data_IF_367709692402
#
_entry.id   IF_367709692402
#
_cell.length_a   1.000
_cell.length_b   1.000
_cell.length_c   1.000
_cell.angle_alpha   90.00
_cell.angle_beta   90.00
_cell.angle_gamma   90.00
#
_symmetry.space_group_name_H-M   'P 1'
#
loop_
_entity.id
_entity.type
_entity.pdbx_description
1 polymer ?
#
# COMPACT_ATOMS: atom_id res chain seq x y z
N UNK A 1 0.85 49.86 1.26
CA UNK A 1 1.76 48.58 -0.30
C UNK A 1 1.55 47.55 0.23
N UNK A 2 0.43 47.18 -0.29
CA UNK A 2 -0.32 45.66 -0.17
C UNK A 2 1.16 44.89 -0.91
N UNK A 3 1.61 44.05 -0.28
CA UNK A 3 2.10 42.60 -1.11
C UNK A 3 1.06 41.18 -1.31
N UNK A 4 0.87 41.66 -2.40
CA UNK A 4 0.28 40.10 -3.11
C UNK A 4 1.16 39.45 -3.30
N UNK A 5 1.69 38.17 -2.22
CA UNK A 5 1.83 37.40 -2.87
C UNK A 5 1.11 36.39 -3.71
N UNK A 6 2.15 36.64 -4.80
CA UNK A 6 1.13 35.29 -5.72
C UNK A 6 1.28 34.16 -5.24
N UNK A 7 0.37 33.51 -4.92
CA UNK A 7 0.19 32.06 -4.29
C UNK A 7 0.10 30.94 -5.57
N UNK A 8 1.66 30.25 -5.78
CA UNK A 8 2.41 30.01 -6.82
C UNK A 8 1.27 28.61 -6.85
N UNK A 9 0.45 28.06 -7.40
CA UNK A 9 -0.33 26.65 -7.22
C UNK A 9 0.62 25.97 -7.68
N UNK A 10 1.60 25.10 -7.06
CA UNK A 10 2.08 23.91 -7.71
C UNK A 10 1.83 22.79 -8.52
N UNK A 11 2.11 22.22 -9.49
CA UNK A 11 1.26 21.57 -10.10
C UNK A 11 1.01 20.38 -9.32
N UNK A 12 -0.10 19.54 -9.47
CA UNK A 12 0.00 17.87 -8.51
C UNK A 12 1.10 16.93 -9.57
N UNK A 13 1.75 17.26 -10.22
CA UNK A 13 2.74 16.30 -10.58
C UNK A 13 4.18 16.56 -9.88
N UNK A 14 3.93 17.22 -9.40
CA UNK A 14 5.65 17.38 -8.44
C UNK A 14 5.78 17.33 -7.03
N UNK A 15 4.33 16.37 -6.89
CA UNK A 15 4.49 15.82 -5.28
C UNK A 15 5.78 15.07 -5.20
N UNK A 16 6.44 14.56 -4.46
CA UNK A 16 7.55 13.86 -3.52
C UNK A 16 7.47 13.86 -2.55
N UNK A 17 7.88 12.98 -1.77
CA UNK A 17 8.46 12.21 -0.54
C UNK A 17 9.64 12.74 -0.04
N UNK A 18 9.19 14.07 0.95
CA UNK A 18 10.48 14.78 1.88
C UNK A 18 11.63 13.87 2.23
N UNK A 19 12.86 13.92 1.68
CA UNK A 19 13.81 13.44 2.09
C UNK A 19 14.93 13.89 3.38
N UNK A 20 15.59 13.37 3.76
CA UNK A 20 16.50 14.22 4.38
C UNK A 20 17.59 15.14 3.54
N UNK A 21 17.55 14.86 2.46
CA UNK A 21 18.20 15.82 1.36
C UNK A 21 17.53 17.22 1.19
N UNK A 22 15.99 16.74 1.16
CA UNK A 22 15.23 18.20 0.89
C UNK A 22 15.26 19.01 2.16
N UNK A 23 15.00 18.48 3.35
CA UNK A 23 15.13 19.42 4.32
C UNK A 23 16.72 19.75 4.65
N UNK A 24 17.97 19.36 4.53
CA UNK A 24 18.87 20.27 4.29
C UNK A 24 18.63 21.38 2.88
N UNK A 25 18.04 20.98 1.64
CA UNK A 25 17.64 22.05 0.90
C UNK A 25 16.70 23.46 1.09
N UNK A 26 15.88 23.10 1.79
CA UNK A 26 14.87 24.22 2.31
C UNK A 26 15.83 24.96 3.20
N UNK A 27 16.64 24.25 4.36
CA UNK A 27 16.98 24.75 5.34
C UNK A 27 18.33 25.74 4.55
N UNK A 28 19.25 25.22 3.85
CA UNK A 28 19.96 25.90 3.31
C UNK A 28 19.60 27.50 2.41
N UNK A 29 18.21 27.14 1.76
CA UNK A 29 17.40 28.59 1.19
C UNK A 29 17.13 29.32 2.36
N UNK A 30 16.30 29.05 3.11
CA UNK A 30 16.49 29.57 4.49
C UNK A 30 17.41 30.22 4.92
N UNK A 31 18.46 30.01 5.19
CA UNK A 31 19.79 30.86 5.50
C UNK A 31 20.09 31.71 4.34
N UNK A 32 19.74 31.37 3.49
CA UNK A 32 20.24 32.43 2.15
C UNK A 32 19.52 33.81 2.19
N UNK A 33 18.09 33.52 2.83
CA UNK A 33 17.82 34.35 2.72
C UNK A 33 17.33 35.04 4.37
N UNK A 34 18.73 34.96 4.93
CA UNK A 34 18.75 35.27 6.14
C UNK A 34 17.57 34.73 7.48
N UNK A 35 17.10 34.02 6.96
CA UNK A 35 16.58 33.11 8.00
C UNK A 35 17.53 32.00 9.01
N UNK A 36 17.80 32.00 9.95
CA UNK A 36 18.49 31.46 10.56
C UNK A 36 17.40 30.80 11.38
N UNK A 37 17.49 29.21 10.94
CA UNK A 37 16.71 27.98 11.83
C UNK A 37 17.87 26.73 12.01
N UNK A 38 17.26 26.37 13.12
CA UNK A 38 17.81 25.12 13.86
C UNK A 38 17.26 24.02 12.33
N UNK A 39 17.71 22.85 12.50
CA UNK A 39 17.00 21.62 11.69
C UNK A 39 15.91 21.38 12.62
N UNK A 40 15.94 21.26 13.89
CA UNK A 40 15.36 21.18 14.95
C UNK A 40 13.66 21.71 14.96
N UNK A 41 14.08 22.99 14.63
CA UNK A 41 12.53 23.73 14.43
C UNK A 41 12.27 23.96 13.15
N UNK A 42 13.10 23.82 12.34
CA UNK A 42 12.67 23.40 10.87
C UNK A 42 11.32 22.27 11.05
N UNK A 43 12.22 21.15 11.31
CA UNK A 43 11.30 19.50 11.56
C UNK A 43 9.60 19.76 12.39
N UNK A 44 9.87 20.98 13.53
CA UNK A 44 9.28 21.37 14.52
C UNK A 44 7.61 21.46 13.50
N UNK A 45 8.06 22.62 12.85
CA UNK A 45 7.34 23.09 11.81
C UNK A 45 7.22 22.23 10.91
N UNK A 46 7.62 21.51 10.11
CA UNK A 46 7.25 20.44 8.76
C UNK A 46 6.29 19.32 9.56
N UNK A 47 6.38 19.07 10.92
CA UNK A 47 5.44 17.99 11.65
C UNK A 47 4.17 18.65 12.32
N UNK A 48 4.22 20.02 12.12
CA UNK A 48 3.13 20.88 13.00
C UNK A 48 1.97 20.80 11.82
N UNK A 49 0.87 20.18 12.69
CA UNK A 49 -0.41 20.07 11.79
C UNK A 49 -0.78 21.76 11.62
N UNK A 50 -0.82 22.26 12.29
CA UNK A 50 -1.34 23.42 12.02
C UNK A 50 -0.66 24.65 10.07
N UNK A 51 0.27 23.72 10.47
CA UNK A 51 1.07 24.63 9.08
C UNK A 51 1.80 23.95 8.36
N UNK A 52 1.35 22.36 7.77
CA UNK A 52 1.51 21.08 6.78
C UNK A 52 -0.21 20.69 6.97
N UNK A 53 -0.56 20.40 5.52
CA UNK A 53 -1.79 19.74 5.67
C UNK A 53 -1.26 18.51 5.23
N UNK A 54 -1.70 17.47 6.08
CA UNK A 54 -2.09 15.91 5.64
C UNK A 54 -2.26 15.36 4.06
N UNK A 55 -1.88 15.31 3.51
CA UNK A 55 -2.05 14.77 2.13
C UNK A 55 -1.72 13.70 1.64
N UNK A 56 -2.52 12.96 0.91
CA UNK A 56 -2.47 11.81 0.49
C UNK A 56 -2.76 10.74 -0.76
N UNK A 57 -1.21 10.67 -1.63
CA UNK A 57 -1.56 10.62 -2.72
C UNK A 57 -2.06 9.90 -3.73
N UNK A 58 -2.47 8.71 -2.80
CA UNK A 58 -3.45 7.41 -3.66
C UNK A 58 -4.53 8.12 -3.41
N UNK A 59 -5.26 8.72 -2.14
CA UNK A 59 -6.53 9.05 -1.99
C UNK A 59 -6.91 10.16 -3.17
N UNK A 60 -5.86 11.39 -3.12
CA UNK A 60 -5.89 12.36 -4.63
C UNK A 60 -5.71 11.73 -5.74
N UNK A 61 -5.29 10.61 -6.43
CA UNK A 61 -5.35 9.92 -7.37
C UNK A 61 -6.33 9.30 -7.48
N UNK A 62 -7.39 8.65 -6.49
CA UNK A 62 -8.35 8.01 -6.59
C UNK A 62 -9.48 8.97 -7.33
N UNK A 63 -9.61 9.87 -6.52
CA UNK A 63 -10.89 10.95 -6.73
C UNK A 63 -10.61 12.03 -7.22
N UNK A 64 -9.60 11.85 -8.16
CA UNK A 64 -9.26 12.35 -9.59
C UNK A 64 -9.25 11.51 -10.98
N UNK A 65 -9.18 10.67 -10.67
CA UNK A 65 -9.56 9.99 -11.80
C UNK A 65 -10.60 10.24 -12.59
N UNK A 66 -10.69 10.33 -13.91
CA UNK A 66 -11.65 10.70 -14.75
C UNK A 66 -13.13 9.91 -14.61
N UNK A 67 -14.30 9.67 -15.12
CA UNK A 67 -15.27 9.39 -14.89
C UNK A 67 -15.04 8.37 -16.02
N UNK A 68 -15.58 6.81 -15.94
CA UNK A 68 -15.15 5.77 -16.20
C UNK A 68 -16.23 5.92 -17.52
N UNK A 69 -16.42 6.26 -18.78
CA UNK A 69 -16.87 6.38 -19.62
C UNK A 69 -16.85 5.29 -20.68
N UNK A 70 -15.95 4.24 -20.84
CA UNK A 70 -15.51 2.81 -21.79
C UNK A 70 -16.80 2.18 -21.34
N UNK A 71 -17.12 1.00 -22.03
CA UNK A 71 -17.64 0.07 -21.93
C UNK A 71 -17.09 -1.26 -21.32
N UNK A 72 -15.92 -0.94 -21.39
CA UNK A 72 -14.65 -1.94 -21.19
C UNK A 72 -14.46 -2.40 -19.60
N UNK A 73 -14.60 -3.86 -19.31
CA UNK A 73 -14.72 -4.35 -18.48
C UNK A 73 -12.93 -4.25 -17.94
N UNK A 74 -11.90 -3.83 -17.68
CA UNK A 74 -10.94 -3.72 -17.29
C UNK A 74 -10.28 -5.10 -16.85
N UNK A 75 -11.07 -5.03 -15.88
CA UNK A 75 -11.22 -5.87 -14.55
C UNK A 75 -10.76 -6.93 -14.85
N UNK A 76 -11.95 -7.82 -15.85
CA UNK A 76 -12.25 -8.55 -16.19
C UNK A 76 -11.12 -8.89 -17.48
N UNK A 77 -10.69 -8.35 -18.51
CA UNK A 77 -9.07 -8.24 -18.87
C UNK A 77 -8.05 -8.67 -18.17
N UNK A 78 -8.06 -7.86 -17.02
CA UNK A 78 -6.51 -8.25 -16.31
C UNK A 78 -6.45 -9.38 -15.91
N UNK A 79 -8.12 -10.02 -15.21
CA UNK A 79 -8.35 -11.72 -14.58
C UNK A 79 -7.81 -12.52 -15.34
N UNK A 80 -7.75 -12.55 -17.07
CA UNK A 80 -8.15 -13.05 -18.32
C UNK A 80 -6.41 -13.12 -18.60
N UNK A 81 -5.51 -12.26 -17.86
CA UNK A 81 -4.40 -12.75 -18.13
C UNK A 81 -3.51 -13.53 -17.56
N UNK A 82 -4.46 -14.01 -16.57
CA UNK A 82 -3.74 -15.45 -16.22
C UNK A 82 -4.72 -16.76 -16.17
N UNK A 83 -4.14 -17.82 -16.39
CA UNK A 83 -4.62 -19.29 -16.33
C UNK A 83 -5.06 -19.71 -14.70
N UNK A 84 -6.03 -19.93 -14.00
CA UNK A 84 -6.34 -20.52 -12.75
C UNK A 84 -7.18 -21.87 -12.76
N UNK A 85 -6.99 -22.41 -11.83
CA UNK A 85 -7.74 -23.77 -11.81
C UNK A 85 -9.16 -22.88 -11.54
N UNK A 86 -9.79 -22.34 -11.36
CA UNK A 86 -11.43 -21.37 -11.52
C UNK A 86 -11.18 -20.11 -11.74
N UNK A 87 -10.80 -19.79 -13.17
CA UNK A 87 -11.00 -18.83 -13.86
C UNK A 87 -12.35 -17.51 -13.34
N UNK A 88 -13.33 -18.07 -13.79
CA UNK A 88 -14.87 -17.65 -13.56
C UNK A 88 -14.41 -17.29 -12.50
N UNK A 89 -14.77 -17.78 -11.54
CA UNK A 89 -14.77 -17.28 -9.71
C UNK A 89 -13.27 -16.40 -9.58
N UNK A 90 -12.28 -16.82 -10.21
CA UNK A 90 -11.07 -15.49 -10.13
C UNK A 90 -11.00 -13.84 -10.47
N UNK A 91 -12.01 -14.08 -11.46
CA UNK A 91 -12.74 -12.97 -12.08
C UNK A 91 -13.13 -12.41 -11.46
N UNK A 92 -14.70 -12.67 -10.52
CA UNK A 92 -15.44 -12.51 -9.94
C UNK A 92 -14.80 -11.87 -8.32
N UNK A 93 -13.89 -12.92 -7.87
CA UNK A 93 -12.97 -12.36 -6.27
C UNK A 93 -12.36 -11.50 -6.70
N UNK A 94 -11.19 -11.35 -8.23
CA UNK A 94 -10.47 -10.30 -8.42
C UNK A 94 -10.64 -8.37 -8.31
N UNK A 95 -12.55 -9.02 -8.32
CA UNK A 95 -13.02 -7.41 -8.92
C UNK A 95 -13.65 -7.18 -7.01
N UNK A 96 -14.28 -8.04 -6.43
CA UNK A 96 -14.34 -7.80 -5.21
C UNK A 96 -13.30 -7.28 -4.49
N UNK A 97 -11.91 -7.67 -4.70
CA UNK A 97 -10.72 -7.67 -4.08
C UNK A 97 -10.17 -6.43 -4.47
N UNK A 98 -10.26 -5.84 -5.43
CA UNK A 98 -9.92 -4.37 -6.20
C UNK A 98 -10.74 -3.50 -5.71
N UNK A 99 -11.86 -3.69 -5.51
CA UNK A 99 -12.79 -2.82 -5.01
C UNK A 99 -12.85 -2.55 -3.69
N UNK A 100 -12.64 -3.39 -2.57
CA UNK A 100 -12.60 -3.71 -1.32
C UNK A 100 -11.22 -2.81 -0.84
N UNK A 101 -10.35 -3.16 -2.01
CA UNK A 101 -8.72 -2.63 -1.36
C UNK A 101 -8.78 -0.89 -1.58
N UNK A 102 -9.70 -0.80 -2.71
CA UNK A 102 -10.07 1.12 -2.91
C UNK A 102 -10.71 1.26 -1.74
N UNK A 103 -11.56 1.08 -1.39
CA UNK A 103 -12.80 1.17 -0.26
C UNK A 103 -11.79 1.46 0.70
N UNK A 104 -11.02 0.46 1.29
CA UNK A 104 -10.16 0.38 2.42
C UNK A 104 -8.94 1.68 2.66
N UNK A 105 -8.99 1.94 1.37
CA UNK A 105 -7.60 3.22 0.82
C UNK A 105 -8.41 4.19 1.01
N UNK A 106 -9.95 4.52 0.85
CA UNK A 106 -10.41 5.71 0.77
C UNK A 106 -11.46 6.31 1.86
N UNK A 107 -11.54 5.17 2.70
CA UNK A 107 -12.94 5.11 3.88
C UNK A 107 -12.32 4.59 4.89
N UNK A 108 -12.10 5.41 6.13
CA UNK A 108 -11.31 5.12 7.09
C UNK A 108 -12.12 3.88 8.20
N UNK A 109 -13.37 3.85 7.46
CA UNK A 109 -14.19 2.66 8.41
C UNK A 109 -13.73 1.45 7.72
N UNK A 110 -13.75 1.33 6.93
CA UNK A 110 -13.61 0.04 5.75
C UNK A 110 -12.44 -0.71 5.49
N UNK A 111 -12.08 -2.17 5.88
CA UNK A 111 -11.21 -3.09 6.22
C UNK A 111 -11.71 -3.98 5.03
N UNK A 112 -10.31 -4.41 4.37
CA UNK A 112 -10.45 -5.54 3.36
C UNK A 112 -9.33 -6.43 4.04
N UNK A 113 -10.36 -7.73 4.80
CA UNK A 113 -9.54 -8.70 5.78
C UNK A 113 -9.54 -9.96 4.81
N UNK A 114 -9.50 -9.88 3.47
CA UNK A 114 -9.20 -10.91 2.26
C UNK A 114 -7.81 -10.53 2.51
N UNK A 115 -6.73 -12.04 1.84
CA UNK A 115 -6.09 -11.42 1.55
C UNK A 115 -5.73 -12.76 -0.22
N UNK A 116 -5.61 -11.98 -1.14
CA UNK A 116 -5.66 -12.80 -2.45
C UNK A 116 -4.62 -13.33 -2.39
N UNK A 117 -4.48 -14.78 -2.27
CA UNK A 117 -3.00 -15.47 -2.49
C UNK A 117 -3.12 -16.58 -4.06
N UNK A 118 -1.99 -16.38 -4.85
CA UNK A 118 -1.46 -16.81 -5.87
C UNK A 118 -0.51 -17.93 -5.95
N UNK A 119 -0.86 -19.25 -5.68
CA UNK A 119 -0.67 -20.35 -5.51
C UNK A 119 0.31 -21.14 -7.13
N UNK A 120 1.60 -21.19 -6.98
CA UNK A 120 1.81 -21.78 -8.61
C UNK A 120 3.21 -22.01 -8.58
N UNK A 121 4.04 -22.29 -9.76
CA UNK A 121 5.01 -23.02 -9.89
C UNK A 121 6.20 -21.61 -9.87
N UNK A 122 7.12 -21.48 -9.62
CA UNK A 122 8.46 -20.53 -9.53
C UNK A 122 8.31 -20.40 -10.70
N UNK A 123 8.72 -18.73 -10.88
CA UNK A 123 8.96 -18.17 -12.02
C UNK A 123 8.07 -18.07 -13.05
N UNK A 124 6.91 -18.28 -13.12
CA UNK A 124 5.30 -17.88 -13.43
C UNK A 124 5.37 -16.57 -13.65
N UNK A 125 5.70 -16.00 -12.58
CA UNK A 125 5.40 -14.22 -12.85
C UNK A 125 4.69 -13.96 -11.46
N UNK A 126 4.11 -14.58 -10.69
CA UNK A 126 3.27 -14.30 -9.88
C UNK A 126 3.41 -12.77 -8.95
N UNK A 127 4.39 -12.52 -8.29
CA UNK A 127 5.13 -11.38 -7.59
C UNK A 127 4.95 -10.40 -8.79
N UNK A 128 5.47 -10.16 -10.20
CA UNK A 128 5.59 -9.55 -11.15
C UNK A 128 4.07 -9.40 -11.07
N UNK A 129 2.69 -9.89 -11.39
CA UNK A 129 1.76 -9.70 -11.67
C UNK A 129 1.25 -8.68 -10.36
N UNK A 130 1.24 -9.14 -9.72
CA UNK A 130 0.53 -8.76 -8.20
C UNK A 130 1.30 -7.32 -7.45
N UNK A 131 2.82 -7.00 -8.12
CA UNK A 131 3.27 -5.91 -7.99
C UNK A 131 2.39 -4.70 -9.23
N UNK A 132 2.12 -5.35 -10.61
CA UNK A 132 1.23 -4.60 -11.41
C UNK A 132 0.29 -3.75 -11.47
N UNK A 133 -0.26 -4.36 -10.27
CA UNK A 133 -1.77 -3.93 -9.98
C UNK A 133 -1.91 -2.86 -9.28
N UNK A 134 -0.70 -1.74 -8.92
CA UNK A 134 -0.59 -0.65 -8.80
C UNK A 134 0.15 0.01 -10.15
N UNK A 135 -0.23 1.43 -10.34
CA UNK A 135 -0.05 2.21 -11.15
C UNK A 135 1.20 2.17 -10.79
N UNK A 136 2.90 2.39 -12.01
CA UNK A 136 3.96 2.24 -11.67
C UNK A 136 4.36 3.65 -11.02
N UNK A 137 4.12 4.97 -10.95
CA UNK A 137 3.92 5.95 -10.06
C UNK A 137 4.22 5.34 -8.60
N UNK A 138 3.39 4.80 -8.25
CA UNK A 138 3.15 4.57 -7.02
C UNK A 138 3.53 3.12 -6.33
N UNK A 139 4.26 2.21 -7.16
CA UNK A 139 4.92 0.80 -6.96
C UNK A 139 6.34 0.90 -5.85
N UNK A 140 6.95 2.07 -5.58
CA UNK A 140 8.04 2.30 -5.14
C UNK A 140 7.72 2.63 -3.73
N UNK A 141 6.74 3.39 -3.59
CA UNK A 141 5.97 3.70 -1.96
C UNK A 141 5.38 3.41 -1.88
N UNK A 142 4.14 2.41 -2.15
CA UNK A 142 2.26 2.47 -1.56
C UNK A 142 2.59 0.74 -1.65
N UNK A 143 3.82 0.04 -2.46
CA UNK A 143 3.58 -1.38 -2.53
C UNK A 143 5.26 -1.89 -1.43
N UNK A 144 4.83 -2.94 -0.84
CA UNK A 144 5.64 -3.90 -0.50
C UNK A 144 5.66 -5.34 -0.30
N UNK A 145 6.99 -5.61 -0.35
CA UNK A 145 7.21 -7.35 -1.11
C UNK A 145 8.02 -7.81 -0.26
N UNK A 146 7.61 -9.05 0.80
CA UNK A 146 8.65 -9.86 1.48
C UNK A 146 7.98 -10.36 3.26
N UNK A 147 8.65 -11.09 3.63
CA UNK A 147 8.38 -11.20 4.88
C UNK A 147 7.77 -10.21 5.65
N UNK A 148 6.99 -10.51 6.31
CA UNK A 148 5.97 -9.37 7.35
C UNK A 148 5.98 -9.99 9.20
N UNK A 149 7.04 -9.37 9.54
CA UNK A 149 7.27 -9.28 10.93
C UNK A 149 6.79 -8.80 11.93
N UNK A 150 5.27 -9.64 12.33
CA UNK A 150 4.36 -8.33 13.14
C UNK A 150 4.71 -7.33 14.34
N UNK A 151 5.92 -7.65 14.73
CA UNK A 151 6.87 -7.27 15.85
C UNK A 151 7.62 -6.14 15.74
N UNK A 152 7.76 -6.10 14.78
CA UNK A 152 8.77 -5.15 14.05
C UNK A 152 7.40 -3.65 13.77
N UNK A 153 8.02 -2.53 14.09
CA UNK A 153 7.61 -1.34 13.75
C UNK A 153 7.45 -0.73 12.79
N UNK A 154 8.38 -0.94 12.21
CA UNK A 154 8.56 -0.62 10.81
C UNK A 154 7.53 -1.26 9.86
N UNK A 155 7.50 -2.85 10.06
CA UNK A 155 6.37 -3.18 9.14
C UNK A 155 5.04 -2.92 9.47
N UNK A 156 4.84 -2.70 11.14
CA UNK A 156 3.38 -2.00 11.33
C UNK A 156 3.56 -0.80 10.71
N UNK A 157 4.52 -0.08 10.42
CA UNK A 157 3.97 1.32 9.60
C UNK A 157 3.83 0.93 7.75
N UNK A 158 3.84 0.00 7.44
CA UNK A 158 4.32 -0.28 6.01
C UNK A 158 1.82 -0.74 5.90
N UNK A 159 1.28 -1.18 7.01
CA UNK A 159 -0.37 -1.32 7.11
C UNK A 159 -0.98 0.91 6.98
N UNK A 160 -0.25 1.57 7.58
CA UNK A 160 -0.88 3.09 7.13
C UNK A 160 -0.27 3.45 6.18
N UNK A 161 0.87 2.97 5.01
CA UNK A 161 1.42 3.61 4.46
C UNK A 161 1.26 2.91 3.41
N UNK A 162 1.33 1.67 2.85
CA UNK A 162 1.31 0.99 1.51
C UNK A 162 -0.23 0.27 1.66
N UNK A 163 -0.75 0.62 -0.36
CA UNK A 163 -1.77 0.17 -0.34
C UNK A 163 -1.86 -1.35 -0.76
N UNK A 164 -0.82 -2.02 -1.56
CA UNK A 164 -0.56 -3.58 -1.24
C UNK A 164 0.80 -3.91 -0.69
N UNK A 165 0.75 -5.44 0.06
CA UNK A 165 1.30 -6.05 0.60
C UNK A 165 1.41 -7.09 0.15
N UNK A 166 2.35 -7.42 -0.63
CA UNK A 166 2.37 -9.41 -0.97
C UNK A 166 3.14 -9.68 0.00
N UNK A 167 3.01 -10.86 0.47
CA UNK A 167 3.38 -11.60 1.81
C UNK A 167 3.96 -12.31 0.58
N UNK A 168 5.39 -12.87 0.98
CA UNK A 168 6.10 -13.74 0.86
C UNK A 168 6.84 -14.84 1.98
N UNK A 169 7.09 -15.67 1.36
CA UNK A 169 8.01 -16.60 2.56
C UNK A 169 6.66 -17.43 3.42
N UNK A 170 5.16 -17.03 2.81
CA UNK A 170 4.45 -18.43 3.87
C UNK A 170 4.28 -19.23 3.91
N UNK A 171 5.37 -19.86 3.52
CA UNK A 171 5.25 -21.24 3.50
C UNK A 171 6.13 -21.96 4.31
N UNK A 172 7.14 -21.07 4.97
CA UNK A 172 7.93 -21.18 5.92
C UNK A 172 7.50 -20.68 7.01
N UNK A 173 6.57 -19.81 7.49
CA UNK A 173 5.64 -19.50 8.38
C UNK A 173 5.38 -20.84 9.57
N UNK A 174 5.54 -20.23 10.75
CA UNK A 174 5.10 -20.90 11.68
C UNK A 174 3.97 -20.54 12.48
N UNK A 175 3.25 -21.43 12.36
CA UNK A 175 1.44 -21.56 13.11
C UNK A 175 1.45 -20.24 13.38
N UNK A 176 2.69 -19.76 14.78
CA UNK A 176 2.12 -18.05 15.51
C UNK A 176 2.13 -17.45 14.86
N UNK A 177 3.57 -17.36 13.92
CA UNK A 177 3.27 -16.01 12.70
C UNK A 177 2.05 -15.97 11.74
N UNK A 178 1.80 -17.26 11.01
CA UNK A 178 0.64 -17.05 10.52
C UNK A 178 -0.62 -16.60 11.33
N UNK A 179 -0.97 -16.81 12.53
CA UNK A 179 -2.11 -16.58 13.86
C UNK A 179 -1.87 -14.80 13.67
N UNK A 180 -0.49 -14.83 14.05
CA UNK A 180 -0.11 -12.96 14.16
C UNK A 180 -0.65 -12.25 12.76
N UNK A 181 -0.38 -12.81 11.81
CA UNK A 181 -0.51 -12.46 10.60
C UNK A 181 -2.24 -12.25 10.56
N UNK A 182 -2.95 -13.32 10.35
CA UNK A 182 -4.51 -13.50 10.62
C UNK A 182 -5.10 -12.21 11.75
N UNK A 183 -4.22 -12.09 12.50
CA UNK A 183 -4.78 -10.50 13.58
C UNK A 183 -4.80 -9.40 12.66
N UNK A 184 -3.49 -9.30 11.93
CA UNK A 184 -3.12 -7.67 11.18
C UNK A 184 -3.65 -8.10 10.02
N UNK A 185 -4.53 -8.39 9.51
CA UNK A 185 -5.32 -8.70 8.01
C UNK A 185 -6.54 -8.09 8.96
N UNK A 186 -7.40 -7.98 9.48
CA UNK A 186 -8.16 -7.57 10.29
C UNK A 186 -8.51 -6.59 11.18
N UNK A 187 -7.01 -5.87 11.30
CA UNK A 187 -6.88 -4.78 12.54
C UNK A 187 -7.73 -3.78 11.47
N UNK A 188 -8.32 -2.87 11.98
CA UNK A 188 -8.80 -1.36 11.16
C UNK A 188 -7.93 -0.43 11.89
N UNK A 189 -7.73 -0.61 12.95
CA UNK A 189 -6.80 0.93 13.29
C UNK A 189 -4.97 -0.14 14.23
N UNK A 190 -3.99 0.54 13.80
CA UNK A 190 -2.50 0.12 14.16
C UNK A 190 -2.14 1.10 15.15
N UNK A 191 -1.80 0.29 16.43
CA UNK A 191 -0.65 1.69 17.64
C UNK A 191 0.67 1.50 17.08
N UNK A 192 1.53 2.59 16.27
CA UNK A 192 2.89 2.46 16.75
C UNK A 192 3.46 3.64 17.02
N UNK A 193 4.77 3.51 17.44
CA UNK A 193 5.51 4.95 17.38
C UNK A 193 6.56 4.71 15.70
N UNK A 194 6.62 5.90 15.32
CA UNK A 194 7.47 6.08 14.53
C UNK A 194 8.97 5.99 15.04
N UNK A 195 9.54 6.01 13.97
CA UNK A 195 11.19 6.08 14.48
C UNK A 195 11.15 7.56 14.56
N UNK A 196 12.01 7.85 15.85
CA UNK A 196 12.56 9.09 16.20
C UNK A 196 11.45 9.71 17.00
N UNK A 197 9.88 9.39 16.98
CA UNK A 197 8.54 9.60 17.71
C UNK A 197 8.95 9.48 19.16
N UNK A 198 8.42 10.44 19.86
CA UNK A 198 8.04 10.72 21.06
C UNK A 198 6.80 9.77 21.72
N UNK A 199 5.62 9.58 21.57
CA UNK A 199 4.93 8.88 21.18
C UNK A 199 4.18 8.23 20.49
N UNK A 200 2.98 7.16 21.10
CA UNK A 200 2.25 5.91 20.11
C UNK A 200 1.35 6.82 19.54
N UNK A 201 0.91 7.04 18.00
CA UNK A 201 -0.02 7.32 17.78
C UNK A 201 -1.22 6.21 17.27
N UNK A 202 -2.23 6.51 16.96
CA UNK A 202 -3.43 5.56 15.95
C UNK A 202 -2.99 5.89 14.65
N UNK A 203 -3.03 4.73 13.89
CA UNK A 203 -3.27 5.11 12.43
C UNK A 203 -4.10 4.27 11.73
N UNK A 204 -4.95 4.66 10.95
CA UNK A 204 -5.78 3.68 10.34
C UNK A 204 -5.14 2.77 9.08
N UNK A 205 -5.86 1.44 9.18
CA UNK A 205 -5.35 0.75 7.95
C UNK A 205 -5.35 0.82 6.63
N UNK A 206 -4.52 1.28 6.12
CA UNK A 206 -4.93 1.46 4.37
C UNK A 206 -4.32 0.16 3.46
N UNK A 207 -3.48 -0.51 4.04
CA UNK A 207 -3.51 -1.79 3.32
C UNK A 207 -4.06 -2.79 2.79
N UNK A 208 -4.38 -3.26 2.08
CA UNK A 208 -4.70 -4.56 1.34
C UNK A 208 -3.77 -5.91 1.08
N UNK A 209 -3.65 -6.73 1.36
CA UNK A 209 -3.17 -7.81 1.31
C UNK A 209 -3.35 -9.03 0.45
N UNK A 210 -2.06 -9.32 -0.65
CA UNK A 210 -1.72 -10.08 -1.26
C UNK A 210 -0.63 -11.44 -1.15
N UNK A 211 -0.78 -12.62 -1.97
CA UNK A 211 0.32 -13.59 -1.56
C UNK A 211 0.56 -14.22 -2.65
N UNK A 212 2.34 -14.07 -2.80
CA UNK A 212 2.47 -15.65 -3.79
C UNK A 212 3.43 -16.44 -3.08
N UNK A 213 2.62 -17.66 -3.77
CA UNK A 213 2.97 -19.38 -2.75
C UNK A 213 3.59 -19.81 -4.09
N UNK A 214 4.45 -21.07 -3.74
CA UNK A 214 4.50 -22.07 -4.58
C UNK A 214 3.89 -23.41 -3.65
N UNK A 215 3.87 -23.10 -2.63
CA UNK A 215 3.34 -24.40 -1.42
C UNK A 215 2.19 -24.05 -1.01
N UNK A 216 1.04 -24.66 0.43
CA UNK A 216 -0.18 -24.58 0.76
C UNK A 216 0.22 -24.48 2.30
N UNK A 217 1.61 -25.28 2.69
CA UNK A 217 1.82 -25.87 4.00
C UNK A 217 1.73 -25.13 5.10
N UNK A 218 1.37 -23.52 5.06
CA UNK A 218 0.92 -22.72 6.06
C UNK A 218 -0.50 -22.88 5.85
N UNK A 219 -1.27 -23.33 5.49
CA UNK A 219 -2.47 -23.58 5.50
C UNK A 219 -3.01 -24.74 6.35
N UNK A 220 -2.50 -24.93 6.79
CA UNK A 220 -2.46 -26.60 7.77
C UNK A 220 -3.75 -26.27 8.91
N UNK A 221 -3.84 -25.11 9.51
CA UNK A 221 -4.91 -25.30 10.20
C UNK A 221 -5.84 -24.36 9.63
N UNK A 222 -7.01 -24.70 9.66
CA UNK A 222 -8.43 -24.98 9.01
C UNK A 222 -9.28 -23.74 10.18
N UNK A 223 -8.87 -23.28 10.80
CA UNK A 223 -9.17 -22.43 11.56
C UNK A 223 -8.32 -20.73 11.20
N UNK A 224 -9.87 -19.97 10.62
CA UNK A 224 -9.16 -18.75 10.25
C UNK A 224 -8.89 -18.92 8.57
N UNK A 225 -8.90 -19.85 8.03
CA UNK A 225 -8.58 -19.99 6.38
C UNK A 225 -9.83 -19.13 5.62
N UNK A 226 -10.66 -18.74 6.38
CA UNK A 226 -11.76 -17.85 5.24
C UNK A 226 -11.18 -16.50 4.96
N UNK A 227 -10.29 -16.29 5.12
CA UNK A 227 -9.31 -14.95 4.74
C UNK A 227 -8.61 -15.12 3.40
N UNK A 228 -8.09 -16.43 3.44
CA UNK A 228 -7.23 -16.54 2.12
C UNK A 228 -8.16 -17.48 1.45
N UNK A 229 -7.92 -16.26 0.00
CA UNK A 229 -8.88 -16.44 -1.24
C UNK A 229 -7.98 -17.30 -2.40
N UNK A 230 -7.30 -18.58 -2.36
CA UNK A 230 -6.42 -19.06 -3.02
C UNK A 230 -6.75 -19.59 -4.20
N UNK A 231 -5.73 -19.23 -5.43
CA UNK A 231 -6.17 -19.96 -6.63
C UNK A 231 -4.94 -20.26 -7.46
N UNK A 232 -4.77 -21.74 -8.24
CA UNK A 232 -3.93 -22.03 -8.37
C UNK A 232 -3.86 -21.77 -9.72
N UNK A 233 -2.75 -21.47 -10.19
CA UNK A 233 -2.32 -20.31 -11.46
C UNK A 233 -1.05 -21.79 -12.26
N UNK A 234 -1.40 -21.94 -13.64
CA UNK A 234 -0.80 -22.45 -14.40
C UNK A 234 0.07 -21.61 -15.53
N UNK A 235 -0.56 -20.52 -16.04
CA UNK A 235 -0.25 -19.52 -16.70
C UNK A 235 -0.49 -18.26 -16.61
N UNK A 236 0.50 -17.13 -16.40
CA UNK A 236 0.45 -15.86 -16.34
C UNK A 236 1.19 -14.82 -17.34
N UNK A 237 0.23 -14.39 -18.41
CA UNK A 237 0.40 -13.69 -19.56
C UNK A 237 0.95 -11.97 -19.38
N UNK A 238 2.53 -11.75 -19.37
CA UNK A 238 2.91 -10.35 -18.70
C UNK A 238 2.99 -9.63 -19.92
N UNK A 239 2.63 -9.81 -21.22
CA UNK A 239 2.44 -8.78 -22.00
C UNK A 239 1.59 -8.08 -22.44
N UNK A 240 0.38 -7.93 -21.62
CA UNK A 240 -0.85 -7.15 -21.52
C UNK A 240 0.45 -5.67 -21.10
N UNK A 241 -0.09 -4.59 -21.57
CA UNK A 241 -0.07 -3.21 -20.85
C UNK A 241 -0.55 -2.47 -20.37
#
# INVERSE_FOLDING_TARGET
SSHNATKKTISKSEWMILTDSDVNTIRKKLITEDLQISEKDLMTFIDSHDITKRYNPLQDYFNNLDEWGDQVDYINELAGTCKSDNDALFEVVLKRFLVSSVECLLNEDSVNDICLIMQGSQGIGKSRWLRRLLPRNFMREYYYEGPLDTGKNDHVEYLSKCWLINLEELEVMNKNSVNSLKSFITRQRINFRRSYGKFTEDYIRRTSFVGSVNDLTFLSDMTGNRRWLVFKFFEIDHTHK
#
